data_IF_198818881490
#
_entry.id   IF_198818881490
#
_cell.length_a   1.000
_cell.length_b   1.000
_cell.length_c   1.000
_cell.angle_alpha   90.00
_cell.angle_beta   90.00
_cell.angle_gamma   90.00
#
_symmetry.space_group_name_H-M   'P 1'
#
loop_
_entity.id
_entity.type
_entity.pdbx_description
1 polymer ?
#
# COMPACT_ATOMS: atom_id res chain seq x y z
N UNK A 1 -14.07 3.78 -71.45
CA UNK A 1 -13.46 3.19 -69.43
C UNK A 1 -13.83 4.48 -68.91
N UNK A 2 -14.61 3.64 -67.68
CA UNK A 2 -15.01 4.82 -66.92
C UNK A 2 -14.25 4.96 -65.62
N UNK A 3 -13.32 5.98 -65.53
CA UNK A 3 -12.76 5.82 -64.24
C UNK A 3 -13.85 6.32 -62.94
N UNK A 4 -14.15 5.40 -61.77
CA UNK A 4 -14.40 6.11 -60.78
C UNK A 4 -13.38 6.44 -59.82
N UNK A 5 -13.57 7.64 -59.58
CA UNK A 5 -12.29 8.16 -58.77
C UNK A 5 -13.61 8.13 -57.29
N UNK A 6 -12.52 7.42 -56.30
CA UNK A 6 -13.33 6.87 -54.99
C UNK A 6 -12.77 7.93 -54.02
N UNK A 7 -13.62 9.06 -53.66
CA UNK A 7 -13.59 9.81 -53.00
C UNK A 7 -13.88 9.19 -51.47
N UNK A 8 -12.55 9.09 -50.46
CA UNK A 8 -12.93 8.85 -49.23
C UNK A 8 -13.03 9.87 -48.48
N UNK A 9 -14.16 10.27 -48.29
CA UNK A 9 -14.71 11.15 -47.29
C UNK A 9 -13.91 11.30 -45.73
N UNK A 10 -13.30 11.06 -45.32
CA UNK A 10 -12.18 10.91 -44.04
C UNK A 10 -13.11 12.09 -43.06
N UNK A 11 -14.29 11.55 -42.48
CA UNK A 11 -15.46 12.46 -41.66
C UNK A 11 -14.26 12.66 -40.64
N UNK A 12 -12.95 13.09 -40.46
CA UNK A 12 -12.60 13.88 -39.08
C UNK A 12 -14.17 14.20 -37.69
N UNK A 13 -14.27 13.41 -37.51
CA UNK A 13 -15.24 13.80 -36.33
C UNK A 13 -14.09 13.85 -35.23
N UNK A 14 -14.47 15.89 -34.98
CA UNK A 14 -13.83 15.91 -33.66
C UNK A 14 -14.43 15.82 -32.86
N UNK A 15 -14.45 14.81 -31.89
CA UNK A 15 -15.08 14.73 -30.90
C UNK A 15 -14.25 15.84 -29.92
N UNK A 16 -15.37 17.32 -29.52
CA UNK A 16 -14.82 17.78 -28.60
C UNK A 16 -15.01 16.86 -27.15
N UNK A 17 -13.85 16.60 -26.82
CA UNK A 17 -13.97 15.75 -25.89
C UNK A 17 -13.37 16.72 -24.58
N UNK A 18 -14.38 17.15 -24.08
CA UNK A 18 -14.72 18.06 -22.81
C UNK A 18 -14.01 16.85 -21.84
N UNK A 19 -12.68 15.90 -21.78
CA UNK A 19 -12.25 15.15 -20.94
C UNK A 19 -12.53 15.88 -19.31
N UNK A 20 -13.74 15.65 -18.61
CA UNK A 20 -13.54 15.72 -17.30
C UNK A 20 -12.84 14.51 -16.61
N UNK A 21 -11.75 13.93 -17.35
CA UNK A 21 -10.78 13.27 -16.19
C UNK A 21 -9.51 13.97 -16.29
N UNK A 22 -8.86 13.07 -15.31
CA UNK A 22 -7.46 13.19 -15.62
C UNK A 22 -6.28 11.71 -15.54
N UNK A 23 -5.68 12.30 -16.34
CA UNK A 23 -4.45 10.99 -16.74
C UNK A 23 -3.66 11.10 -15.78
N UNK A 24 -2.97 10.07 -15.16
CA UNK A 24 -1.63 10.53 -14.35
C UNK A 24 -1.04 9.35 -14.30
N UNK A 25 0.66 9.67 -14.07
CA UNK A 25 1.50 8.00 -13.74
C UNK A 25 2.36 8.43 -13.25
N UNK A 26 3.09 7.58 -12.08
CA UNK A 26 3.50 7.61 -11.14
C UNK A 26 5.26 6.67 -11.34
N UNK A 27 6.04 6.80 -11.23
CA UNK A 27 7.34 5.75 -11.26
C UNK A 27 8.03 5.80 -10.16
N UNK A 28 8.41 5.08 -9.86
CA UNK A 28 9.75 4.50 -8.46
C UNK A 28 10.22 3.80 -9.03
N UNK A 29 11.80 4.12 -9.14
CA UNK A 29 13.24 3.72 -9.26
C UNK A 29 14.00 3.74 -8.32
N UNK A 30 14.92 2.82 -8.19
CA UNK A 30 16.09 2.62 -7.13
C UNK A 30 17.63 2.10 -7.87
N UNK A 31 18.65 2.82 -6.92
CA UNK A 31 19.68 1.97 -7.40
C UNK A 31 19.87 1.63 -5.83
N UNK A 32 20.18 0.19 -5.33
CA UNK A 32 20.50 -0.47 -4.48
C UNK A 32 21.65 -1.53 -4.11
N UNK A 33 22.43 -1.07 -3.03
CA UNK A 33 23.69 -1.06 -2.98
C UNK A 33 24.12 -1.90 -1.45
N UNK A 34 24.45 -3.73 -1.38
CA UNK A 34 24.88 -4.29 0.16
C UNK A 34 25.79 -3.25 0.09
N UNK A 35 25.78 -3.43 1.84
CA UNK A 35 26.91 -2.80 2.79
C UNK A 35 27.29 -3.66 3.25
N UNK A 36 27.22 -5.40 3.05
CA UNK A 36 27.61 -6.75 3.74
C UNK A 36 29.53 -6.15 3.55
N UNK A 37 29.93 -6.91 4.15
CA UNK A 37 31.29 -6.72 3.52
C UNK A 37 32.20 -7.85 3.10
N UNK A 38 31.53 -8.09 1.92
CA UNK A 38 32.10 -9.14 0.61
C UNK A 38 32.61 -8.53 0.05
N UNK A 39 33.61 -9.52 -0.99
CA UNK A 39 34.24 -9.20 -2.15
C UNK A 39 33.43 -8.40 -2.95
N UNK A 40 32.19 -8.67 -3.35
CA UNK A 40 31.55 -8.30 -4.48
C UNK A 40 30.13 -7.99 -4.13
N UNK A 41 29.67 -7.05 -3.27
CA UNK A 41 28.63 -6.80 -2.86
C UNK A 41 27.32 -6.62 -4.11
N UNK A 42 26.23 -7.13 -3.28
CA UNK A 42 25.23 -7.09 -4.49
C UNK A 42 24.96 -5.69 -4.75
N UNK A 43 24.04 -5.57 -6.10
CA UNK A 43 24.15 -4.11 -6.46
C UNK A 43 23.04 -4.34 -7.35
N UNK A 44 22.12 -2.99 -7.90
CA UNK A 44 21.04 -3.21 -8.73
C UNK A 44 20.37 -1.83 -9.00
N UNK A 45 20.18 -1.70 -10.34
CA UNK A 45 19.14 -0.93 -11.03
C UNK A 45 17.78 -1.74 -11.20
N UNK A 46 16.80 -0.73 -10.15
CA UNK A 46 15.10 -1.65 -10.76
C UNK A 46 14.60 -0.03 -10.89
N UNK A 47 13.54 -0.84 -11.51
CA UNK A 47 12.10 0.03 -11.63
C UNK A 47 11.46 -0.45 -10.78
N UNK A 48 10.73 -0.38 -9.41
CA UNK A 48 10.13 -1.38 -8.72
C UNK A 48 8.40 -0.54 -9.12
N UNK A 49 8.04 0.00 -9.00
CA UNK A 49 6.75 0.17 -9.96
C UNK A 49 6.74 1.28 -10.67
N UNK A 50 5.33 1.05 -11.82
CA UNK A 50 5.23 2.10 -12.59
C UNK A 50 3.52 1.87 -12.89
N UNK A 51 2.94 3.22 -12.32
CA UNK A 51 1.42 3.08 -11.75
C UNK A 51 1.25 4.64 -13.08
N UNK A 52 -0.02 3.78 -13.73
CA UNK A 52 -0.72 4.10 -14.88
C UNK A 52 -1.86 4.55 -14.50
N UNK A 53 -2.42 5.46 -14.77
CA UNK A 53 -4.49 5.49 -14.22
C UNK A 53 -4.94 6.81 -15.15
N UNK A 54 -6.59 6.71 -14.78
CA UNK A 54 -7.21 7.70 -15.72
C UNK A 54 -8.39 7.79 -14.54
N UNK A 55 -8.56 8.93 -13.75
CA UNK A 55 -10.09 9.75 -13.18
C UNK A 55 -10.75 10.25 -14.38
N UNK A 56 -11.99 9.62 -13.93
CA UNK A 56 -13.17 10.51 -15.14
C UNK A 56 -14.00 10.75 -13.75
N UNK A 57 -14.65 12.27 -14.30
CA UNK A 57 -16.01 12.93 -13.29
C UNK A 57 -17.11 12.36 -14.31
N UNK A 58 -18.06 11.56 -14.20
CA UNK A 58 -18.92 11.27 -14.80
C UNK A 58 -20.26 12.38 -14.17
N UNK A 59 -20.55 12.65 -13.16
CA UNK A 59 -21.39 13.63 -13.07
C UNK A 59 -20.96 14.16 -11.38
N UNK A 60 -21.76 15.07 -11.05
CA UNK A 60 -21.63 15.58 -9.14
C UNK A 60 -21.41 14.26 -8.85
N UNK A 61 -22.42 13.26 -8.95
CA UNK A 61 -22.00 12.40 -8.06
C UNK A 61 -21.66 10.77 -8.02
N UNK A 62 -20.88 10.66 -9.56
CA UNK A 62 -20.31 9.62 -9.84
C UNK A 62 -18.91 9.61 -10.72
N UNK A 63 -18.01 9.12 -10.18
CA UNK A 63 -16.66 9.03 -10.82
C UNK A 63 -16.30 7.50 -10.69
N UNK A 64 -15.28 7.40 -11.90
CA UNK A 64 -14.47 6.56 -12.07
C UNK A 64 -13.15 6.52 -12.30
N UNK A 65 -12.06 5.11 -11.85
CA UNK A 65 -11.11 5.13 -11.84
C UNK A 65 -10.69 3.86 -12.33
N UNK A 66 -9.45 4.08 -13.28
CA UNK A 66 -9.19 2.93 -13.44
C UNK A 66 -7.22 2.99 -13.54
N UNK A 67 -6.59 2.13 -13.07
CA UNK A 67 -5.12 2.04 -12.80
C UNK A 67 -4.39 0.66 -13.48
N UNK A 68 -3.52 0.78 -14.09
CA UNK A 68 -2.56 -0.37 -13.47
C UNK A 68 -1.29 0.01 -13.13
N UNK A 69 -1.06 -1.13 -12.76
CA UNK A 69 0.48 -1.17 -12.10
C UNK A 69 1.71 -2.10 -12.48
N UNK A 70 2.72 -1.70 -12.96
CA UNK A 70 3.62 -2.58 -13.63
C UNK A 70 4.76 -2.96 -12.68
N UNK A 71 4.64 -4.25 -12.48
CA UNK A 71 5.71 -3.83 -11.34
C UNK A 71 6.50 -5.72 -12.07
N UNK A 72 7.17 -6.17 -11.21
CA UNK A 72 8.13 -7.59 -10.89
C UNK A 72 6.88 -8.49 -10.67
N UNK A 73 7.18 -9.85 -11.35
CA UNK A 73 6.26 -10.88 -11.90
C UNK A 73 7.70 -11.97 -11.67
N UNK A 74 7.38 -13.24 -10.81
CA UNK A 74 7.94 -14.36 -11.00
C UNK A 74 7.36 -15.23 -11.82
N UNK A 75 6.09 -14.83 -13.09
CA UNK A 75 5.65 -16.01 -13.69
C UNK A 75 6.00 -15.95 -15.39
N UNK A 76 7.19 -15.79 -15.55
CA UNK A 76 8.00 -15.92 -17.05
C UNK A 76 8.18 -14.47 -17.19
N UNK A 77 7.71 -13.44 -16.99
CA UNK A 77 8.08 -11.72 -16.94
C UNK A 77 8.48 -11.22 -15.84
N UNK A 78 9.69 -10.09 -16.29
CA UNK A 78 10.51 -9.72 -15.23
C UNK A 78 9.27 -8.62 -14.83
N UNK A 79 8.63 -7.92 -15.60
CA UNK A 79 7.76 -7.17 -15.27
C UNK A 79 6.36 -7.03 -16.53
N UNK A 80 5.23 -7.28 -15.20
CA UNK A 80 3.46 -7.60 -15.51
C UNK A 80 2.57 -6.31 -15.63
N UNK A 81 2.06 -6.53 -16.34
CA UNK A 81 0.94 -4.85 -15.78
C UNK A 81 -0.27 -5.90 -15.29
N UNK A 82 -0.48 -5.11 -13.82
CA UNK A 82 -2.12 -5.83 -13.07
C UNK A 82 -2.47 -4.52 -13.28
N UNK A 83 -4.56 -5.38 -13.55
CA UNK A 83 -5.38 -3.89 -13.11
C UNK A 83 -5.66 -3.81 -11.86
N UNK A 84 -4.43 -2.62 -11.21
CA UNK A 84 -4.71 -2.38 -10.00
C UNK A 84 -5.78 -1.54 -9.18
N UNK A 85 -6.41 -0.84 -10.18
CA UNK A 85 -8.20 -0.31 -9.47
C UNK A 85 -9.32 -0.17 -11.04
N UNK A 86 -9.93 -0.57 -11.09
CA UNK A 86 -10.81 -0.49 -11.95
C UNK A 86 -12.51 -0.09 -10.59
N UNK A 87 -12.80 1.11 -10.16
CA UNK A 87 -14.32 1.27 -9.47
C UNK A 87 -14.49 2.20 -10.29
N UNK A 88 -16.03 2.45 -9.60
CA UNK A 88 -17.44 3.10 -9.54
C UNK A 88 -17.31 3.63 -8.30
N UNK A 89 -17.09 5.29 -8.25
CA UNK A 89 -17.51 5.64 -6.94
C UNK A 89 -18.72 6.17 -6.73
N UNK A 90 -19.42 6.39 -6.21
CA UNK A 90 -21.09 6.67 -5.74
C UNK A 90 -20.92 7.93 -4.75
N UNK A 91 -21.85 9.33 -5.08
CA UNK A 91 -21.16 10.12 -3.48
C UNK A 91 -22.85 10.24 -3.38
N UNK A 92 -24.11 9.73 -2.97
CA UNK A 92 -25.13 10.12 -2.79
C UNK A 92 -25.42 11.66 -2.43
N UNK A 93 -24.52 11.82 -1.05
CA UNK A 93 -24.42 13.02 -0.24
C UNK A 93 -22.58 13.29 -0.47
N UNK A 94 -22.77 14.34 -0.06
CA UNK A 94 -21.34 14.84 0.54
C UNK A 94 -20.31 14.12 1.74
N UNK A 95 -21.46 13.49 2.28
CA UNK A 95 -21.30 12.95 3.56
C UNK A 95 -20.96 11.10 3.36
N UNK A 96 -21.21 10.59 2.22
CA UNK A 96 -21.04 9.27 2.19
C UNK A 96 -20.83 8.63 0.77
N UNK A 97 -19.80 7.96 0.59
CA UNK A 97 -19.20 7.52 -0.50
C UNK A 97 -18.97 6.13 -0.73
N UNK A 98 -19.77 5.67 -1.48
CA UNK A 98 -19.70 4.01 -2.02
C UNK A 98 -18.92 4.17 -3.03
N UNK A 99 -17.58 2.75 -3.03
CA UNK A 99 -17.28 2.48 -4.11
C UNK A 99 -17.42 1.00 -4.45
N UNK A 100 -16.88 0.77 -5.85
CA UNK A 100 -17.19 -0.89 -6.32
C UNK A 100 -16.54 -1.05 -7.29
N UNK A 101 -15.95 -2.49 -7.10
CA UNK A 101 -15.26 -2.96 -8.52
C UNK A 101 -14.51 -3.13 -7.74
N UNK A 102 -13.09 -3.09 -7.99
CA UNK A 102 -11.64 -3.24 -7.96
C UNK A 102 -11.19 -2.41 -7.22
N UNK A 103 -11.20 -1.44 -5.77
CA UNK A 103 -11.09 -0.49 -5.17
C UNK A 103 -10.02 -0.89 -3.86
N UNK A 104 -9.88 -0.04 -3.39
CA UNK A 104 -8.26 0.34 -2.39
C UNK A 104 -9.25 -0.06 -1.11
N UNK A 105 -8.19 -0.69 -0.42
CA UNK A 105 -8.48 -1.55 0.98
C UNK A 105 -8.01 -0.24 1.68
N UNK A 106 -9.32 0.16 2.98
CA UNK A 106 -9.41 1.27 3.91
C UNK A 106 -8.22 1.64 4.53
N UNK A 107 -8.07 0.67 5.09
CA UNK A 107 -6.84 0.22 6.36
C UNK A 107 -5.64 0.77 5.77
N UNK A 108 -5.52 -0.31 4.85
CA UNK A 108 -4.00 -0.12 3.96
C UNK A 108 -4.09 1.30 3.66
N UNK A 109 -4.91 1.91 2.78
CA UNK A 109 -4.56 3.22 2.53
C UNK A 109 -4.68 4.17 3.38
N UNK A 110 -5.08 4.27 4.35
CA UNK A 110 -4.81 5.67 5.84
C UNK A 110 -3.58 5.31 6.40
N UNK A 111 -2.85 3.60 6.07
CA UNK A 111 -1.42 3.60 6.39
C UNK A 111 -0.33 4.05 5.65
N UNK A 112 -0.62 3.77 4.32
CA UNK A 112 0.97 4.33 3.03
C UNK A 112 0.25 5.69 2.90
N UNK A 113 -0.74 5.87 2.93
CA UNK A 113 -1.00 7.79 3.31
C UNK A 113 -0.21 8.35 4.46
N UNK A 114 -0.31 7.90 5.62
CA UNK A 114 0.66 8.15 6.71
C UNK A 114 2.04 8.26 6.52
N UNK A 115 2.40 6.80 5.94
CA UNK A 115 3.83 7.08 5.62
C UNK A 115 4.61 8.01 4.70
N UNK A 116 3.45 7.99 3.72
CA UNK A 116 3.84 8.82 2.65
C UNK A 116 5.36 8.51 1.54
N UNK A 117 5.86 7.47 1.76
CA UNK A 117 6.96 7.70 1.49
C UNK A 117 7.16 6.17 0.59
N UNK A 118 6.18 5.70 -0.01
CA UNK A 118 5.80 4.54 -0.70
C UNK A 118 6.70 4.15 -1.74
N UNK A 119 7.89 5.31 -2.40
CA UNK A 119 8.90 5.01 -3.08
C UNK A 119 10.05 4.49 -2.65
N UNK A 120 10.10 4.65 -1.13
CA UNK A 120 11.39 4.25 -0.66
C UNK A 120 11.36 2.65 -0.13
N UNK A 121 10.22 2.69 0.62
CA UNK A 121 9.42 1.49 1.06
C UNK A 121 8.10 1.38 1.22
N UNK A 122 7.60 0.21 1.46
CA UNK A 122 6.00 -0.37 1.70
C UNK A 122 5.53 0.14 3.04
N UNK A 123 4.41 0.34 2.92
CA UNK A 123 4.04 0.76 4.38
C UNK A 123 4.36 -1.09 5.03
N UNK A 124 4.16 -0.90 6.43
CA UNK A 124 4.25 -2.22 7.33
C UNK A 124 3.50 -2.98 6.73
N UNK A 125 2.08 -3.13 6.57
CA UNK A 125 1.06 -4.43 6.44
C UNK A 125 1.10 -4.89 4.73
N UNK A 126 2.19 -3.75 3.68
CA UNK A 126 1.71 -4.33 2.53
C UNK A 126 3.50 -5.01 2.43
N UNK A 127 4.37 -4.26 3.01
CA UNK A 127 6.08 -5.66 3.51
C UNK A 127 5.54 -7.02 3.89
N UNK A 128 4.99 -7.21 4.82
CA UNK A 128 4.41 -8.26 5.32
C UNK A 128 3.23 -8.84 4.88
N UNK A 129 2.73 -8.46 3.81
CA UNK A 129 1.14 -9.63 3.42
C UNK A 129 0.34 -9.58 4.08
N UNK A 130 -0.11 -8.55 4.98
CA UNK A 130 -1.07 -8.38 5.64
C UNK A 130 -2.36 -8.15 5.16
N UNK A 131 -1.94 -6.66 4.16
CA UNK A 131 -3.18 -6.96 3.14
C UNK A 131 -3.40 -6.18 2.48
N UNK A 132 -3.69 -5.76 1.56
CA UNK A 132 -3.75 -5.80 0.08
C UNK A 132 -3.73 -4.34 -0.40
N UNK A 133 -3.34 -3.74 -0.96
CA UNK A 133 -3.61 -2.06 -1.69
C UNK A 133 -5.18 -2.53 -2.48
N UNK A 134 -5.47 -2.94 -3.18
CA UNK A 134 -6.45 -2.88 -3.04
C UNK A 134 -6.75 -4.68 -3.67
N UNK A 135 -8.59 -4.53 -3.65
CA UNK A 135 -9.30 -5.89 -4.20
C UNK A 135 -10.91 -5.57 -4.86
N UNK A 136 -11.26 -6.74 -5.29
CA UNK A 136 -12.68 -6.36 -6.14
C UNK A 136 -13.69 -6.75 -4.50
N UNK A 137 -14.69 -5.86 -4.39
CA UNK A 137 -15.36 -5.82 -4.02
C UNK A 137 -16.60 -4.28 -3.68
N UNK A 138 -17.06 -3.75 -2.56
CA UNK A 138 -17.36 -3.32 -2.41
C UNK A 138 -17.21 -2.18 -0.95
N UNK A 139 -17.17 -0.87 -1.07
CA UNK A 139 -16.63 -0.09 0.14
C UNK A 139 -17.28 0.63 0.22
N UNK A 140 -17.80 1.23 1.73
CA UNK A 140 -18.61 2.80 2.24
C UNK A 140 -17.70 3.53 3.55
N UNK A 141 -17.45 4.65 2.97
CA UNK A 141 -17.45 5.66 3.52
C UNK A 141 -18.25 6.48 4.32
N UNK A 142 -18.34 7.04 5.55
CA UNK A 142 -19.45 7.81 5.96
C UNK A 142 -19.02 8.94 7.12
N UNK A 143 -18.63 10.33 6.70
CA UNK A 143 -18.57 11.39 7.75
C UNK A 143 -19.53 11.69 8.21
N UNK A 144 -19.56 11.13 9.45
CA UNK A 144 -20.47 11.06 10.75
C UNK A 144 -20.38 12.98 11.46
N UNK A 145 -19.12 13.70 11.24
CA UNK A 145 -18.72 14.49 11.61
C UNK A 145 -17.33 15.31 10.62
N UNK A 146 -17.03 16.06 10.87
CA UNK A 146 -15.64 16.76 11.03
C UNK A 146 -14.71 16.39 10.90
N UNK A 147 -14.70 15.21 12.23
CA UNK A 147 -13.53 15.08 13.02
C UNK A 147 -13.61 13.47 13.10
N UNK A 148 -15.23 12.96 12.19
CA UNK A 148 -15.38 11.42 12.80
C UNK A 148 -15.55 11.23 11.84
N UNK A 149 -14.90 10.22 10.88
CA UNK A 149 -14.99 8.90 9.64
C UNK A 149 -15.54 7.88 10.19
N UNK A 150 -16.05 7.26 9.72
CA UNK A 150 -16.58 5.59 9.75
C UNK A 150 -16.28 5.09 8.06
N UNK A 151 -15.50 3.61 8.28
CA UNK A 151 -15.07 2.87 6.64
C UNK A 151 -16.18 1.65 7.36
N UNK A 152 -16.36 0.65 6.08
CA UNK A 152 -16.47 -0.77 6.12
C UNK A 152 -16.40 -1.18 4.82
N UNK A 153 -15.90 -2.23 4.63
CA UNK A 153 -15.47 -3.17 3.40
C UNK A 153 -16.02 -4.32 3.17
N UNK A 154 -16.52 -4.99 2.30
CA UNK A 154 -16.53 -6.41 1.58
C UNK A 154 -15.79 -6.98 0.66
N UNK A 155 -14.80 -7.35 0.43
CA UNK A 155 -13.89 -7.47 -0.64
C UNK A 155 -13.16 -8.88 -0.82
N UNK A 156 -13.40 -9.44 -2.10
CA UNK A 156 -12.79 -10.85 -2.04
C UNK A 156 -11.54 -11.73 -1.31
N UNK A 157 -10.90 -10.99 -1.03
CA UNK A 157 -9.47 -10.98 -0.03
C UNK A 157 -8.15 -11.38 -0.56
N UNK A 158 -8.19 -11.94 -1.62
CA UNK A 158 -7.43 -12.12 -2.39
C UNK A 158 -6.48 -10.99 -3.24
N UNK A 159 -6.28 -9.80 -3.08
CA UNK A 159 -6.29 -8.62 -3.40
C UNK A 159 -6.13 -8.85 -5.15
N UNK A 160 -5.61 -7.60 -5.86
CA UNK A 160 -6.20 -7.37 -7.01
C UNK A 160 -5.46 -8.48 -8.08
N UNK A 161 -4.58 -8.76 -8.08
CA UNK A 161 -3.69 -9.68 -8.46
C UNK A 161 -3.63 -11.03 -9.03
N UNK A 162 -5.15 -11.82 -7.69
CA UNK A 162 -5.71 -12.89 -7.98
C UNK A 162 -7.46 -13.02 -8.45
N UNK A 163 -7.47 -13.27 -8.91
CA UNK A 163 -9.10 -13.93 -8.67
C UNK A 163 -9.40 -14.86 -7.30
N UNK A 164 -10.64 -14.25 -7.11
CA UNK A 164 -11.40 -15.08 -6.06
C UNK A 164 -11.04 -16.78 -6.01
N UNK A 165 -10.69 -17.02 -4.79
CA UNK A 165 -10.54 -18.27 -4.30
C UNK A 165 -11.76 -19.22 -4.82
N UNK A 166 -11.49 -20.76 -4.82
CA UNK A 166 -12.70 -21.44 -5.17
C UNK A 166 -13.89 -21.66 -4.49
N UNK A 167 -13.63 -21.27 -2.82
CA UNK A 167 -14.31 -21.14 -1.68
C UNK A 167 -15.09 -19.99 -1.71
N UNK A 168 -14.81 -19.21 -2.35
CA UNK A 168 -15.31 -17.72 -2.19
C UNK A 168 -15.72 -16.83 -0.69
N UNK A 169 -14.96 -16.87 0.05
CA UNK A 169 -14.52 -16.40 1.32
C UNK A 169 -14.45 -14.72 1.17
N UNK A 170 -15.31 -13.94 1.95
CA UNK A 170 -15.01 -12.58 1.33
C UNK A 170 -14.28 -12.18 2.65
N UNK A 171 -13.52 -10.92 2.83
CA UNK A 171 -12.83 -10.43 3.76
C UNK A 171 -13.92 -8.82 3.90
N UNK A 172 -13.99 -9.41 5.46
CA UNK A 172 -14.74 -7.83 5.95
C UNK A 172 -14.32 -7.43 6.62
N UNK A 173 -13.97 -5.96 6.60
CA UNK A 173 -13.34 -4.81 7.11
C UNK A 173 -14.22 -3.77 8.09
N UNK A 174 -14.11 -2.84 9.03
CA UNK A 174 -14.40 -1.92 9.42
C UNK A 174 -13.41 -1.36 10.45
N UNK A 175 -13.71 0.24 9.81
CA UNK A 175 -12.99 1.15 10.55
C UNK A 175 -13.14 2.26 11.06
N UNK A 176 -12.04 3.31 12.18
CA UNK A 176 -12.52 4.31 12.36
C UNK A 176 -11.75 5.59 12.34
N UNK A 177 -11.75 6.65 11.50
CA UNK A 177 -10.81 7.72 11.76
C UNK A 177 -11.40 9.18 12.74
N UNK A 178 -10.56 9.33 13.95
CA UNK A 178 -10.77 10.77 14.68
C UNK A 178 -10.15 11.57 13.85
N UNK A 179 -9.93 12.71 14.01
CA UNK A 179 -9.18 13.63 13.44
C UNK A 179 -9.57 15.09 14.71
N UNK A 180 -8.34 15.11 14.99
CA UNK A 180 -8.33 16.98 16.23
C UNK A 180 -7.30 17.68 15.03
N UNK A 181 -7.23 18.64 15.45
CA UNK A 181 -6.38 19.73 15.35
C UNK A 181 -4.68 18.98 15.36
N UNK A 182 -3.89 18.61 14.09
CA UNK A 182 -2.83 18.29 13.45
C UNK A 182 -2.74 16.94 14.08
N UNK A 183 -4.01 16.14 14.26
CA UNK A 183 -4.22 14.38 14.72
C UNK A 183 -4.76 14.09 14.52
N UNK A 184 -4.40 12.45 13.85
CA UNK A 184 -5.57 11.89 13.33
C UNK A 184 -5.24 10.52 13.98
N UNK A 185 -6.24 9.46 14.42
CA UNK A 185 -6.07 8.48 14.97
C UNK A 185 -7.23 7.42 14.49
N UNK A 186 -6.43 6.03 14.09
CA UNK A 186 -7.16 5.02 13.57
C UNK A 186 -7.28 3.87 13.97
N UNK A 187 -8.82 3.29 14.37
CA UNK A 187 -9.05 2.13 14.37
C UNK A 187 -9.58 1.11 13.73
N UNK A 188 -9.25 -0.17 13.20
CA UNK A 188 -9.66 -1.05 12.32
C UNK A 188 -9.81 -2.15 12.79
N UNK A 189 -10.95 -2.92 12.07
CA UNK A 189 -10.15 -4.93 12.28
C UNK A 189 -11.23 -5.07 10.83
N UNK A 190 -10.03 -6.18 10.30
CA UNK A 190 -10.33 -6.61 9.36
C UNK A 190 -10.74 -8.30 9.42
N UNK A 191 -11.30 -9.05 9.11
CA UNK A 191 -12.11 -10.33 9.22
C UNK A 191 -11.34 -10.67 7.50
N UNK A 192 -10.42 -11.81 7.60
CA UNK A 192 -9.45 -12.66 6.91
C UNK A 192 -9.99 -14.02 6.32
N UNK A 193 -10.61 -14.75 5.68
CA UNK A 193 -12.08 -15.34 5.37
C UNK A 193 -11.04 -16.72 5.63
N UNK A 194 -12.03 -17.68 6.47
CA UNK A 194 -11.29 -18.97 6.70
C UNK A 194 -11.35 -20.20 5.47
N UNK A 195 -10.07 -20.74 5.50
CA UNK A 195 -9.39 -20.92 4.04
C UNK A 195 -9.64 -22.54 4.85
N UNK A 196 -10.06 -23.61 4.12
CA UNK A 196 -10.64 -24.92 4.03
C UNK A 196 -9.94 -26.11 4.22
N UNK A 197 -9.01 -26.13 5.06
CA UNK A 197 -7.93 -26.89 4.94
C UNK A 197 -7.82 -28.11 6.73
N UNK A 198 -9.15 -28.98 6.71
CA UNK A 198 -8.96 -29.28 7.98
C UNK A 198 -10.41 -29.07 8.67
N UNK A 199 -10.68 -29.57 10.05
CA UNK A 199 -11.61 -29.14 10.79
C UNK A 199 -11.03 -28.00 11.45
N UNK A 200 -10.11 -27.85 12.19
CA UNK A 200 -9.69 -27.07 12.89
C UNK A 200 -9.44 -25.26 12.42
N UNK A 201 -9.40 -25.06 11.50
CA UNK A 201 -9.29 -23.24 11.28
C UNK A 201 -10.30 -22.21 11.45
N UNK A 202 -9.72 -21.24 11.97
CA UNK A 202 -10.88 -19.88 12.34
C UNK A 202 -10.48 -18.87 11.55
N UNK A 203 -11.59 -18.16 11.63
CA UNK A 203 -11.04 -17.02 10.67
C UNK A 203 -9.70 -16.24 11.30
N UNK A 204 -8.73 -15.46 10.49
CA UNK A 204 -7.98 -14.38 10.83
C UNK A 204 -8.25 -13.18 11.19
N UNK A 205 -7.98 -12.68 12.30
CA UNK A 205 -8.30 -11.01 12.34
C UNK A 205 -7.18 -10.14 12.50
N UNK A 206 -7.72 -8.88 12.17
CA UNK A 206 -6.65 -7.96 11.75
C UNK A 206 -6.74 -6.68 12.67
N UNK A 207 -5.90 -6.45 13.80
CA UNK A 207 -6.16 -5.30 14.28
C UNK A 207 -5.40 -4.46 14.29
N UNK A 208 -6.21 -3.02 13.80
CA UNK A 208 -4.88 -1.40 13.66
C UNK A 208 -5.55 -0.95 14.72
N UNK A 209 -4.04 -0.14 15.23
CA UNK A 209 -3.99 1.15 16.15
C UNK A 209 -3.47 2.08 15.38
N UNK A 210 -3.52 3.06 14.21
CA UNK A 210 -2.43 4.38 14.71
C UNK A 210 -3.11 5.58 15.05
N UNK A 211 -1.85 6.35 15.08
CA UNK A 211 -1.46 7.87 15.18
C UNK A 211 -1.12 8.28 14.30
N UNK A 212 -1.10 9.75 14.11
CA UNK A 212 -0.33 10.48 13.35
C UNK A 212 -0.66 11.64 13.98
N UNK A 213 0.48 12.59 13.76
CA UNK A 213 0.76 13.82 14.09
C UNK A 213 1.29 14.58 12.85
N UNK A 214 0.54 15.62 13.00
CA UNK A 214 1.25 16.43 11.65
C UNK A 214 1.43 18.09 12.05
N UNK A 215 2.82 18.74 12.49
CA UNK A 215 2.92 20.33 12.13
C UNK A 215 3.29 20.47 11.11
N UNK A 216 3.58 22.21 11.17
CA UNK A 216 3.84 23.05 10.37
C UNK A 216 5.00 22.25 9.23
N UNK A 217 5.85 21.93 9.94
CA UNK A 217 7.34 20.69 9.14
C UNK A 217 7.42 19.34 9.69
N UNK A 218 6.99 18.97 10.84
CA UNK A 218 6.70 17.18 11.48
C UNK A 218 6.01 17.07 11.26
N UNK A 219 6.01 15.45 10.74
CA UNK A 219 5.05 14.61 10.71
C UNK A 219 5.43 13.29 11.58
N UNK A 220 4.60 13.05 12.31
CA UNK A 220 5.15 11.58 13.10
C UNK A 220 3.79 10.57 13.11
N UNK A 221 4.28 9.50 12.39
CA UNK A 221 3.33 8.23 12.98
C UNK A 221 3.72 8.01 13.66
N UNK A 222 2.88 6.38 13.78
CA UNK A 222 2.90 5.06 14.74
C UNK A 222 1.41 4.33 14.17
N UNK A 223 1.59 2.53 14.43
CA UNK A 223 1.24 2.01 14.23
C UNK A 223 1.52 0.68 15.03
N UNK A 224 0.33 0.46 15.78
CA UNK A 224 0.17 -0.95 16.42
C UNK A 224 -0.41 -1.97 15.78
N UNK A 225 -0.21 -3.26 14.87
CA UNK A 225 -1.23 -4.18 14.06
C UNK A 225 -0.88 -5.55 15.43
N UNK A 226 -2.38 -6.37 15.36
CA UNK A 226 -2.44 -7.89 15.70
C UNK A 226 -3.04 -8.37 15.03
N UNK A 227 -2.39 -9.55 15.09
CA UNK A 227 -3.02 -10.48 14.23
C UNK A 227 -3.37 -11.66 14.70
N UNK A 228 -4.64 -12.07 15.07
CA UNK A 228 -4.98 -13.33 15.52
C UNK A 228 -5.15 -14.49 14.38
N UNK A 229 -5.05 -15.34 15.22
CA UNK A 229 -5.29 -16.66 14.43
C UNK A 229 -4.69 -16.86 12.93
N UNK A 230 -3.02 -16.25 13.14
CA UNK A 230 -2.29 -15.77 11.84
C UNK A 230 -2.77 -17.04 10.75
N UNK A 231 -2.85 -17.27 9.86
CA UNK A 231 -3.11 -17.98 8.97
C UNK A 231 -3.84 -18.89 8.79
N UNK A 232 -4.96 -18.70 9.57
CA UNK A 232 -6.10 -18.94 10.08
C UNK A 232 -5.92 -20.05 10.98
N UNK A 233 -4.57 -20.42 11.69
CA UNK A 233 -4.34 -21.36 12.07
C UNK A 233 -4.51 -20.96 13.61
N UNK A 234 -5.46 -21.76 14.67
CA UNK A 234 -5.85 -21.25 15.91
C UNK A 234 -4.80 -20.79 16.71
N UNK A 235 -4.84 -20.23 17.44
CA UNK A 235 -4.01 -19.40 18.89
C UNK A 235 -2.52 -19.06 18.10
N UNK A 236 -2.49 -18.80 16.57
CA UNK A 236 -1.48 -18.24 16.25
C UNK A 236 -1.31 -17.12 16.25
N UNK A 237 -0.38 -16.13 16.76
CA UNK A 237 -0.73 -14.60 16.81
C UNK A 237 0.47 -14.19 15.95
N UNK A 238 0.33 -12.70 15.32
CA UNK A 238 1.99 -11.97 14.78
C UNK A 238 1.40 -10.47 16.05
N UNK A 239 2.33 -9.43 16.07
CA UNK A 239 2.51 -9.00 16.83
C UNK A 239 3.28 -7.71 16.05
N UNK A 240 2.84 -6.55 15.36
CA UNK A 240 3.87 -5.67 15.12
C UNK A 240 3.59 -4.00 15.36
N UNK A 241 4.79 -3.40 15.53
CA UNK A 241 5.30 -1.48 16.01
C UNK A 241 5.84 -1.33 14.79
N UNK A 242 4.98 -0.08 14.62
CA UNK A 242 5.52 0.94 13.17
C UNK A 242 5.52 2.21 13.86
N UNK A 243 7.00 2.78 13.41
CA UNK A 243 7.03 4.25 13.87
C UNK A 243 7.65 4.90 12.69
N UNK A 244 7.47 6.13 12.50
CA UNK A 244 8.11 6.76 11.82
C UNK A 244 7.94 8.55 11.63
N UNK A 245 8.93 9.30 11.07
CA UNK A 245 9.14 10.42 10.84
C UNK A 245 9.87 11.14 9.97
N UNK A 246 9.34 12.40 9.99
CA UNK A 246 9.47 13.06 8.67
C UNK A 246 9.16 14.48 9.17
N UNK A 247 10.58 15.02 8.87
CA UNK A 247 11.20 16.60 9.49
C UNK A 247 11.33 17.19 7.90
N UNK A 248 10.55 17.89 7.67
CA UNK A 248 11.08 19.12 6.56
C UNK A 248 12.09 20.33 6.93
N UNK A 249 13.25 20.41 6.34
CA UNK A 249 13.97 21.37 7.01
C UNK A 249 14.26 23.12 5.96
N UNK A 250 13.74 22.54 4.92
CA UNK A 250 13.36 24.01 4.13
C UNK A 250 14.39 23.82 2.98
N UNK A 251 14.45 24.46 1.92
CA UNK A 251 14.60 24.52 0.41
C UNK A 251 14.37 22.77 -0.28
N UNK A 252 13.23 22.55 -0.04
CA UNK A 252 12.55 21.38 -0.43
C UNK A 252 13.36 20.34 -0.08
N UNK A 253 13.71 20.20 1.30
CA UNK A 253 14.64 18.92 1.70
C UNK A 253 13.63 18.19 2.73
N UNK A 254 13.93 17.02 3.43
CA UNK A 254 13.22 16.57 4.75
C UNK A 254 14.37 15.56 4.51
N UNK A 255 14.29 15.13 6.29
CA UNK A 255 14.96 13.90 6.69
C UNK A 255 13.73 13.27 6.99
N UNK A 256 13.93 11.81 6.91
CA UNK A 256 12.77 11.18 7.77
C UNK A 256 13.47 9.59 8.21
N UNK A 257 13.26 8.90 9.09
CA UNK A 257 12.97 8.09 9.53
C UNK A 257 11.73 7.01 9.73
N UNK A 258 11.90 5.61 9.74
CA UNK A 258 10.98 4.48 10.18
C UNK A 258 12.07 3.17 10.89
N UNK A 259 11.05 2.60 11.78
CA UNK A 259 11.66 1.90 12.39
C UNK A 259 10.49 0.72 12.74
N UNK A 260 9.93 -0.25 12.46
CA UNK A 260 9.11 -1.50 12.44
C UNK A 260 10.11 -2.55 13.34
N UNK A 261 9.14 -3.08 14.37
CA UNK A 261 9.44 -4.28 14.86
C UNK A 261 8.29 -5.24 14.74
N UNK A 262 8.45 -6.57 14.81
CA UNK A 262 7.79 -7.56 14.56
C UNK A 262 7.62 -8.66 15.29
N UNK A 263 6.84 -9.58 16.04
CA UNK A 263 6.54 -10.57 16.53
C UNK A 263 5.34 -11.71 16.15
N UNK A 264 5.82 -12.89 16.67
CA UNK A 264 4.67 -13.78 16.35
C UNK A 264 4.85 -15.18 17.83
N UNK A 265 3.77 -15.54 17.97
CA UNK A 265 3.56 -16.78 18.97
C UNK A 265 2.50 -17.52 18.37
N UNK A 266 2.73 -18.97 18.91
CA UNK A 266 1.84 -20.14 18.53
C UNK A 266 0.97 -20.03 20.10
N UNK A 267 0.45 -20.76 20.14
CA UNK A 267 -0.49 -21.72 21.42
C UNK A 267 0.21 -22.02 22.35
N UNK A 268 1.62 -22.18 22.16
CA UNK A 268 2.93 -22.52 22.89
C UNK A 268 3.41 -21.26 23.77
N UNK A 269 3.40 -20.44 23.31
CA UNK A 269 4.03 -19.12 23.56
C UNK A 269 5.41 -19.57 22.56
N UNK A 270 5.37 -20.27 21.30
CA UNK A 270 6.83 -20.18 20.74
C UNK A 270 6.80 -19.49 19.87
N UNK A 271 7.73 -18.44 19.31
CA UNK A 271 8.18 -17.92 17.58
C UNK A 271 8.28 -18.99 16.49
N UNK A 272 7.57 -18.71 15.60
CA UNK A 272 6.75 -19.00 14.59
C UNK A 272 7.60 -19.06 12.74
N UNK A 273 7.28 -17.66 12.72
CA UNK A 273 7.88 -16.56 11.33
C UNK A 273 9.33 -16.01 12.00
N UNK A 274 9.74 -16.34 12.34
CA UNK A 274 11.33 -15.98 12.75
C UNK A 274 11.90 -15.20 11.52
N UNK A 275 11.82 -15.82 10.27
CA UNK A 275 12.90 -15.32 9.01
C UNK A 275 12.14 -14.21 8.17
N UNK A 276 10.82 -14.07 8.53
CA UNK A 276 9.84 -12.93 8.58
C UNK A 276 9.80 -11.87 9.66
N UNK A 277 10.26 -11.90 10.43
CA UNK A 277 10.06 -11.17 11.89
C UNK A 277 11.26 -10.87 12.06
N UNK A 278 11.29 -9.30 13.25
CA UNK A 278 12.39 -8.31 13.51
C UNK A 278 12.30 -7.12 13.27
N UNK A 279 13.41 -6.40 13.56
CA UNK A 279 13.62 -5.20 13.00
C UNK A 279 13.92 -4.80 11.95
N UNK A 280 13.24 -3.54 11.12
CA UNK A 280 13.87 -2.93 10.75
C UNK A 280 13.57 -1.28 11.00
N UNK A 281 14.89 -0.82 10.62
CA UNK A 281 15.38 0.29 10.74
C UNK A 281 15.48 1.22 9.20
N UNK A 282 14.63 1.90 8.71
CA UNK A 282 15.17 3.07 7.51
C UNK A 282 15.34 4.71 8.11
N UNK A 283 16.56 5.32 7.04
CA UNK A 283 17.08 6.61 7.92
C UNK A 283 17.35 7.46 6.46
N UNK A 284 17.00 8.43 6.51
CA UNK A 284 17.41 9.21 5.00
C UNK A 284 17.41 10.78 5.14
N UNK A 285 17.56 10.90 3.66
CA UNK A 285 17.10 12.46 2.76
C UNK A 285 16.41 12.42 1.70
N UNK A 286 15.37 13.60 1.55
CA UNK A 286 14.76 13.74 0.53
C UNK A 286 14.81 14.64 -0.28
N UNK A 287 15.16 14.89 -1.23
CA UNK A 287 15.35 16.09 -2.47
C UNK A 287 14.08 16.41 -3.01
N UNK A 288 13.10 17.34 -2.99
CA UNK A 288 12.28 17.38 -4.25
C UNK A 288 13.10 18.28 -5.40
N UNK A 289 13.11 17.82 -6.30
CA UNK A 289 14.14 18.46 -7.44
C UNK A 289 13.01 19.01 -7.74
N UNK A 290 12.09 19.00 -8.22
CA UNK A 290 11.29 19.87 -9.03
C UNK A 290 9.78 19.28 -8.81
N UNK A 291 8.49 20.02 -9.33
CA UNK A 291 7.20 19.51 -8.89
C UNK A 291 7.45 17.77 -9.44
N UNK A 292 7.08 17.15 -8.93
CA UNK A 292 7.11 16.13 -9.20
C UNK A 292 7.94 14.66 -9.49
N UNK A 293 9.40 15.37 -8.95
CA UNK A 293 10.46 14.52 -8.93
C UNK A 293 11.09 14.50 -7.92
N UNK A 294 11.16 13.62 -7.17
CA UNK A 294 12.23 13.30 -5.54
C UNK A 294 13.27 12.41 -5.91
N UNK A 295 14.30 12.77 -4.99
CA UNK A 295 15.27 12.01 -5.20
C UNK A 295 15.73 11.99 -3.56
N UNK A 296 15.88 10.49 -3.21
CA UNK A 296 16.26 10.15 -1.85
C UNK A 296 17.13 9.23 -1.77
N UNK A 297 18.32 9.75 -0.49
CA UNK A 297 19.50 8.54 -0.32
C UNK A 297 19.04 7.86 1.19
N UNK A 298 18.86 6.91 1.56
CA UNK A 298 18.46 5.86 2.62
C UNK A 298 20.07 4.97 2.89
N UNK A 299 20.02 4.84 4.19
CA UNK A 299 19.92 3.31 4.67
C UNK A 299 19.00 2.60 5.38
N UNK A 300 18.94 1.73 4.65
CA UNK A 300 17.91 -0.05 5.63
C UNK A 300 18.44 -0.79 5.76
N UNK A 301 18.09 -1.46 7.44
CA UNK A 301 19.05 -2.14 8.14
C UNK A 301 17.60 -3.01 8.30
N UNK A 302 17.88 -4.19 8.29
CA UNK A 302 16.88 -5.57 8.83
C UNK A 302 17.71 -6.34 9.30
N UNK A 303 17.32 -6.87 10.77
CA UNK A 303 17.80 -7.86 11.82
C UNK A 303 16.46 -8.67 11.67
N UNK A 304 16.68 -9.83 11.45
CA UNK A 304 15.73 -11.53 11.40
C UNK A 304 16.05 -11.37 13.18
N UNK A 305 14.39 -11.78 13.64
CA UNK A 305 14.22 -12.34 15.11
C UNK A 305 15.55 -13.32 15.06
N UNK A 306 15.97 -14.05 16.39
CA UNK A 306 16.23 -15.28 16.67
C UNK A 306 15.50 -15.70 18.17
N UNK A 307 15.78 -17.18 17.79
CA UNK A 307 15.15 -17.90 19.11
C UNK A 307 16.19 -17.50 20.06
N UNK A 308 15.32 -17.51 21.51
CA UNK A 308 16.22 -17.58 23.12
C UNK A 308 17.43 -18.64 23.02
N UNK A 309 18.40 -17.60 23.43
CA UNK A 309 19.96 -18.89 23.13
C UNK A 309 20.57 -18.98 21.83
N UNK A 310 19.95 -18.37 20.69
CA UNK A 310 21.25 -18.34 19.28
C UNK A 310 21.31 -17.28 19.12
N UNK A 311 22.92 -17.29 18.56
CA UNK A 311 23.65 -16.18 18.17
C UNK A 311 22.57 -15.14 17.50
N UNK A 312 22.58 -13.99 17.79
CA UNK A 312 21.88 -12.98 17.16
C UNK A 312 22.17 -12.76 15.61
N UNK A 313 20.97 -12.39 15.23
CA UNK A 313 21.00 -12.83 12.96
C UNK A 313 21.72 -11.10 12.85
N UNK A 314 22.73 -11.22 11.87
CA UNK A 314 23.30 -10.07 11.28
C UNK A 314 22.38 -9.43 10.61
N UNK A 315 22.39 -8.36 11.12
CA UNK A 315 21.76 -6.82 9.87
C UNK A 315 22.42 -7.07 8.73
N UNK A 316 21.24 -7.60 7.73
CA UNK A 316 21.58 -6.78 6.49
C UNK A 316 21.18 -5.49 5.94
N UNK A 317 22.27 -4.60 5.58
CA UNK A 317 22.48 -3.41 5.66
C UNK A 317 22.50 -3.01 4.12
N UNK A 318 21.34 -1.94 3.52
CA UNK A 318 21.39 -1.98 1.93
C UNK A 318 21.95 -0.18 1.92
N UNK A 319 22.06 0.15 1.13
CA UNK A 319 22.26 1.72 0.89
C UNK A 319 21.57 1.66 -0.76
N UNK A 320 20.20 2.54 -0.56
CA UNK A 320 19.19 3.14 -1.46
C UNK A 320 19.94 4.16 -1.82
N UNK A 321 19.70 4.77 -3.12
CA UNK A 321 19.46 5.86 -4.02
C UNK A 321 17.87 5.73 -5.34
N UNK A 322 16.99 6.37 -4.29
CA UNK A 322 15.53 6.16 -4.82
C UNK A 322 14.84 7.29 -5.61
N UNK A 323 13.77 7.28 -6.34
CA UNK A 323 13.49 8.36 -7.37
C UNK A 323 12.33 8.04 -7.42
N UNK A 324 11.39 9.44 -7.15
CA UNK A 324 10.01 9.26 -7.33
C UNK A 324 9.58 10.46 -8.80
N UNK A 325 9.16 9.77 -9.68
CA UNK A 325 8.40 11.10 -10.43
C UNK A 325 6.98 10.49 -10.95
N UNK A 326 6.33 11.89 -11.30
CA UNK A 326 4.65 11.91 -11.73
C UNK A 326 4.71 12.97 -11.73
N UNK A 327 3.49 12.89 -13.22
CA UNK A 327 2.86 14.06 -14.12
C UNK A 327 1.61 13.42 -14.51
#
# INVERSE_FOLDING_TARGET
MKNYILILIVSIITFDSYSQGTTYAKIFSDFNYSLADVSNPYKEFKVSNAIFGHKHTLNNKFSANITFDVGNNSSGSSYTAFLKLASLKWSPTDRVFVDFGIIKASNFTFMENSWGKRYIYKSFQDVNKWSHFSDAGVGLTYILSDNLIIDAQILNGDGYKNLQDSEGHMRGGAGLILKTDGMSFRVARDIVPRTMYGDEYESQYINTFAMIYTASNLSLGGEYNLRENTSNVIDNTSSAFSVYANLDIGNDVSLFGRYDLSDSEDANENQWNIENEGELTIIGIEKQMTKGVKVAVNVKSFKAATLDGEEEAEANNMLYLNLEYKF
#
